data_IF_253636864949
#
_entry.id   IF_253636864949
#
_cell.length_a   1.000
_cell.length_b   1.000
_cell.length_c   1.000
_cell.angle_alpha   90.00
_cell.angle_beta   90.00
_cell.angle_gamma   90.00
#
_symmetry.space_group_name_H-M   'P 1'
#
loop_
_entity.id
_entity.type
_entity.pdbx_description
1 polymer ?
#
# COMPACT_ATOMS: atom_id res chain seq x y z
N UNK A 1 -7.85 -5.29 4.58
CA UNK A 1 -8.07 -4.27 5.44
C UNK A 1 -8.98 -2.97 5.55
N UNK A 2 -9.05 -2.22 6.61
CA UNK A 2 -9.42 -0.99 6.42
C UNK A 2 -8.55 0.24 7.20
N UNK A 3 -8.40 1.37 6.84
CA UNK A 3 -7.39 2.43 6.34
C UNK A 3 -8.54 3.56 6.78
N UNK A 4 -8.52 4.00 7.91
CA UNK A 4 -9.23 5.73 8.38
C UNK A 4 -8.45 6.85 7.32
N UNK A 5 -9.28 7.78 6.21
CA UNK A 5 -8.20 8.70 5.42
C UNK A 5 -9.15 9.48 5.24
N UNK A 6 -9.02 10.96 5.44
CA UNK A 6 -10.06 12.00 5.51
C UNK A 6 -11.40 11.79 6.92
N UNK A 7 -11.12 11.22 7.83
CA UNK A 7 -11.84 10.64 8.63
C UNK A 7 -12.80 9.06 8.07
N UNK A 8 -12.76 9.08 6.88
CA UNK A 8 -13.49 8.26 6.42
C UNK A 8 -13.05 6.35 6.20
N UNK A 9 -13.48 5.71 6.54
CA UNK A 9 -12.93 4.40 6.66
C UNK A 9 -12.52 3.23 4.98
N UNK A 10 -11.71 3.40 4.60
CA UNK A 10 -11.51 3.22 3.59
C UNK A 10 -11.26 1.66 3.57
N UNK A 11 -12.17 0.70 2.33
CA UNK A 11 -11.44 -0.61 2.21
C UNK A 11 -10.14 -0.94 1.66
N UNK A 12 -8.97 -1.44 2.03
CA UNK A 12 -8.00 -1.51 1.03
C UNK A 12 -7.88 -3.18 0.93
N UNK A 13 -7.76 -3.69 -0.40
CA UNK A 13 -7.16 -4.69 -1.17
C UNK A 13 -5.88 -4.37 -2.32
N UNK A 14 -5.30 -5.22 -2.24
CA UNK A 14 -4.20 -5.66 -3.41
C UNK A 14 -4.09 -6.56 -4.29
N UNK A 15 -4.99 -6.25 -5.61
CA UNK A 15 -5.34 -6.81 -6.49
C UNK A 15 -4.14 -7.77 -7.28
N UNK A 16 -4.38 -8.86 -7.94
CA UNK A 16 -2.96 -8.73 -9.15
C UNK A 16 -2.59 -8.19 -10.00
N UNK A 17 -3.58 -7.02 -10.36
CA UNK A 17 -3.73 -5.82 -11.32
C UNK A 17 -2.99 -4.14 -10.69
N UNK A 18 -3.30 -4.82 -8.96
CA UNK A 18 -2.65 -3.49 -8.33
C UNK A 18 -1.16 -3.96 -8.12
N UNK A 19 -1.19 -5.41 -7.87
CA UNK A 19 0.57 -5.94 -7.88
C UNK A 19 1.00 -5.32 -8.76
N UNK A 20 0.74 -5.26 -10.21
CA UNK A 20 1.52 -5.45 -11.44
C UNK A 20 2.09 -3.98 -11.47
N UNK A 21 1.05 -2.94 -11.66
CA UNK A 21 1.04 -1.47 -11.15
C UNK A 21 2.69 -1.11 -10.01
N UNK A 22 1.93 -1.97 -9.28
CA UNK A 22 3.21 -1.82 -8.01
C UNK A 22 4.48 -1.78 -8.50
N UNK A 23 4.69 -2.67 -8.96
CA UNK A 23 6.18 -3.58 -9.44
C UNK A 23 6.99 -2.44 -10.74
N UNK A 24 5.53 -2.14 -11.29
CA UNK A 24 6.39 -1.05 -12.42
C UNK A 24 6.52 -0.01 -11.80
N UNK A 25 5.77 1.11 -11.12
CA UNK A 25 5.77 2.43 -10.17
C UNK A 25 6.85 2.40 -9.35
N UNK A 26 7.20 1.23 -8.36
CA UNK A 26 8.56 1.03 -7.91
C UNK A 26 9.66 0.37 -8.02
N UNK A 27 9.52 -0.14 -9.55
CA UNK A 27 10.93 -0.19 -10.34
C UNK A 27 11.64 -1.67 -9.73
N UNK A 28 10.82 -2.35 -9.31
CA UNK A 28 11.60 -3.44 -8.41
C UNK A 28 10.94 -4.84 -9.37
N UNK A 29 11.94 -5.22 -9.66
CA UNK A 29 12.41 -7.07 -10.80
C UNK A 29 11.12 -8.11 -10.57
N UNK A 30 10.48 -7.95 -9.26
CA UNK A 30 9.62 -9.12 -8.88
C UNK A 30 8.64 -8.73 -7.35
N UNK A 31 7.58 -8.96 -7.26
CA UNK A 31 7.11 -8.81 -5.80
C UNK A 31 7.96 -9.47 -4.60
N UNK A 32 8.79 -10.53 -5.11
CA UNK A 32 9.35 -10.92 -3.82
C UNK A 32 10.54 -10.04 -3.18
N UNK A 33 11.15 -8.59 -4.60
CA UNK A 33 11.93 -8.03 -4.03
C UNK A 33 10.90 -6.67 -3.33
N UNK A 34 9.58 -6.28 -4.07
CA UNK A 34 8.79 -5.53 -3.35
C UNK A 34 8.77 -5.86 -1.46
N UNK A 35 8.61 -6.99 -1.18
CA UNK A 35 8.07 -7.77 -0.29
C UNK A 35 9.79 -7.84 0.92
N UNK A 36 10.57 -7.56 0.10
CA UNK A 36 12.06 -7.72 0.96
C UNK A 36 12.43 -6.18 0.92
N UNK A 37 11.78 -5.61 0.23
CA UNK A 37 12.39 -4.49 0.28
C UNK A 37 11.16 -3.64 1.40
N UNK A 38 10.03 -4.00 2.05
CA UNK A 38 9.30 -3.71 3.03
C UNK A 38 9.82 -4.08 4.64
N UNK A 39 9.92 -5.42 4.32
CA UNK A 39 10.07 -6.31 5.43
C UNK A 39 11.72 -5.45 5.93
N UNK A 40 12.86 -5.12 5.59
CA UNK A 40 13.55 -4.72 5.29
C UNK A 40 13.95 -2.99 6.07
N UNK A 41 12.58 -2.36 6.24
CA UNK A 41 12.27 -0.97 6.25
C UNK A 41 13.03 0.11 5.25
N UNK A 42 13.27 -0.56 3.95
CA UNK A 42 14.14 -0.20 2.53
C UNK A 42 13.15 0.60 2.16
N UNK A 43 12.15 1.21 2.88
CA UNK A 43 11.22 2.13 1.98
C UNK A 43 10.97 3.39 2.50
N UNK A 44 10.64 4.13 1.42
CA UNK A 44 10.44 5.28 1.54
C UNK A 44 8.74 6.20 1.75
N UNK A 45 8.97 7.47 2.33
CA UNK A 45 7.46 7.74 2.07
C UNK A 45 6.50 7.89 0.59
N UNK A 46 7.31 7.68 -0.79
CA UNK A 46 6.82 7.47 -1.69
C UNK A 46 6.32 5.96 -2.25
N UNK A 47 7.41 5.35 -1.26
CA UNK A 47 6.59 3.61 -1.49
C UNK A 47 5.63 3.27 -0.93
N UNK A 48 5.35 4.17 0.54
CA UNK A 48 3.94 3.55 1.20
C UNK A 48 2.84 4.36 0.64
N UNK A 49 3.26 5.29 -0.20
CA UNK A 49 2.38 6.01 -1.12
C UNK A 49 1.61 5.60 -2.05
N UNK A 50 2.56 4.81 -2.84
CA UNK A 50 2.00 3.98 -3.85
C UNK A 50 1.24 2.68 -3.59
N UNK A 51 2.05 1.99 -2.41
CA UNK A 51 0.98 0.93 -1.80
C UNK A 51 -0.10 1.33 -1.64
N UNK A 52 -0.57 2.40 -1.26
CA UNK A 52 -2.02 2.35 0.02
C UNK A 52 -2.39 3.60 -1.26
N UNK A 53 -1.98 3.82 -2.07
CA UNK A 53 -2.97 4.66 -3.11
C UNK A 53 -3.10 3.16 -3.95
N UNK A 54 -2.50 1.88 -4.37
CA UNK A 54 -2.91 0.29 -5.08
C UNK A 54 -3.51 -0.20 -4.35
N UNK A 55 -3.33 -0.34 -3.00
CA UNK A 55 -4.33 -0.82 -2.03
C UNK A 55 -5.97 -0.02 -1.72
N UNK A 56 -6.19 1.42 -2.11
CA UNK A 56 -7.34 1.72 -2.06
C UNK A 56 -7.37 1.30 -3.55
N UNK A 57 -7.25 1.17 -4.51
CA UNK A 57 -7.96 1.20 -5.57
C UNK A 57 -8.31 -0.58 -6.39
N UNK A 58 -7.60 -1.39 -5.50
CA UNK A 58 -8.06 -2.83 -4.80
C UNK A 58 -9.23 -3.18 -4.05
N UNK A 59 -9.01 -1.74 -3.13
CA UNK A 59 -10.81 -1.33 -2.50
C UNK A 59 -11.72 -0.69 -3.39
N UNK A 60 -11.52 -0.39 -4.37
CA UNK A 60 -12.59 0.37 -5.16
C UNK A 60 -12.83 2.04 -5.13
N UNK A 61 -11.47 2.27 -4.47
CA UNK A 61 -11.52 3.77 -4.27
C UNK A 61 -10.39 4.31 -5.19
N UNK A 62 -10.74 4.98 -6.70
CA UNK A 62 -9.75 5.73 -7.11
C UNK A 62 -9.29 6.82 -6.55
N UNK A 63 -7.95 7.18 -5.85
CA UNK A 63 -7.15 8.20 -5.73
C UNK A 63 -5.40 8.25 -6.03
N UNK A 64 -5.44 8.87 -6.48
CA UNK A 64 -3.98 9.63 -6.81
C UNK A 64 -2.94 9.70 -5.66
N UNK A 65 -1.40 9.53 -6.22
CA UNK A 65 -0.55 9.82 -5.15
C UNK A 65 -0.48 11.60 -4.58
N UNK A 66 -0.76 12.07 -5.09
CA UNK A 66 -0.88 13.57 -4.75
C UNK A 66 -1.94 13.91 -4.17
N UNK A 67 -2.97 13.29 -4.18
CA UNK A 67 -4.25 13.48 -3.74
C UNK A 67 -4.19 12.84 -2.32
N UNK A 68 -3.53 11.55 -2.18
CA UNK A 68 -3.47 10.84 -0.67
C UNK A 68 -2.12 11.55 0.10
N UNK A 69 -1.16 11.90 -0.95
CA UNK A 69 0.48 12.88 -0.10
C UNK A 69 -0.26 14.14 1.10
N UNK A 70 -1.75 14.38 0.59
CA UNK A 70 -2.56 15.83 1.21
C UNK A 70 -3.38 14.98 2.01
N UNK A 71 -3.98 14.04 1.88
CA UNK A 71 -5.02 13.28 3.10
C UNK A 71 -4.45 12.85 4.51
N UNK A 72 -5.19 13.46 5.37
CA UNK A 72 -5.07 12.99 6.79
C UNK A 72 -5.15 11.27 7.41
N UNK A 73 -4.03 10.66 7.61
CA UNK A 73 -4.68 9.53 7.72
C UNK A 73 -4.78 9.19 9.14
N UNK A 74 -5.84 8.30 9.84
CA UNK A 74 -5.95 8.14 10.50
C UNK A 74 -5.14 7.28 11.79
N UNK A 75 -4.65 8.11 12.52
CA UNK A 75 -2.87 6.73 13.55
C UNK A 75 -1.76 7.32 13.36
N UNK A 76 -2.29 8.14 11.84
CA UNK A 76 -0.82 9.14 11.17
C UNK A 76 0.23 8.50 10.79
N UNK A 77 0.99 8.73 10.23
CA UNK A 77 2.36 8.47 9.07
C UNK A 77 2.67 7.19 9.57
N UNK A 78 2.77 7.08 10.98
CA UNK A 78 3.48 5.68 11.40
C UNK A 78 2.31 4.30 11.27
N UNK A 79 0.91 4.53 11.30
CA UNK A 79 -0.06 3.94 10.60
C UNK A 79 -0.01 3.35 9.42
N UNK A 80 0.06 4.87 8.25
CA UNK A 80 0.44 4.45 7.32
C UNK A 80 1.39 3.40 6.57
N UNK A 81 2.51 3.47 7.15
CA UNK A 81 3.28 2.29 7.00
C UNK A 81 2.99 1.45 6.96
N UNK A 82 2.48 1.64 8.61
CA UNK A 82 1.61 -0.13 9.27
C UNK A 82 0.74 -0.99 8.19
N UNK A 83 -0.18 0.11 7.63
CA UNK A 83 -1.11 -0.27 6.53
C UNK A 83 -0.24 -1.08 5.48
N UNK A 84 0.58 -0.13 4.84
CA UNK A 84 1.19 -0.51 3.59
C UNK A 84 2.18 -1.92 3.80
N UNK A 85 2.81 -2.19 4.71
CA UNK A 85 3.24 -3.62 5.02
C UNK A 85 2.24 -4.52 5.42
N UNK A 86 1.36 -4.36 6.26
CA UNK A 86 0.10 -5.35 6.62
C UNK A 86 -0.47 -5.39 4.78
N UNK A 87 -0.43 -5.17 4.12
CA UNK A 87 -1.52 -5.14 2.88
C UNK A 87 -0.40 -6.16 1.92
N UNK A 88 0.44 -5.42 2.10
CA UNK A 88 1.78 -7.07 1.43
C UNK A 88 1.77 -7.74 2.04
N UNK A 89 1.84 -8.17 3.03
CA UNK A 89 2.10 -9.35 3.91
C UNK A 89 0.91 -10.20 3.78
N UNK A 90 -0.57 -9.57 3.40
CA UNK A 90 -1.76 -10.10 3.55
C UNK A 90 -1.94 -10.74 2.04
N UNK A 91 -1.28 -10.04 1.11
CA UNK A 91 -1.64 -10.26 -0.25
C UNK A 91 0.04 -11.59 -0.75
N UNK A 92 0.41 -12.15 0.20
CA UNK A 92 1.45 -12.79 0.13
C UNK A 92 0.94 -14.41 1.11
N UNK A 93 0.60 -14.16 2.58
CA UNK A 93 0.40 -15.17 3.14
C UNK A 93 -0.47 -16.23 2.43
N UNK A 94 0.42 -17.46 2.17
CA UNK A 94 0.16 -18.84 2.12
C UNK A 94 -0.32 -19.42 2.88
N UNK A 95 -1.63 -19.42 3.40
CA UNK A 95 -1.94 -20.56 4.24
C UNK A 95 -1.33 -22.01 4.05
N UNK A 96 -0.56 -22.13 5.18
CA UNK A 96 0.20 -23.69 5.05
C UNK A 96 -0.60 -24.88 5.13
#
# INVERSE_FOLDING_TARGET
MVLVVDGQHQRMRLTLGALAELEEDLAEPSLMALVQRFEGASFSTRDVLALLCAGLRGGGVQMDPDRLATAEIGGGPMRAAQAAAELLARAFVVEA
#
